data_IF_502277190078
#
_entry.id   IF_502277190078
#
_cell.length_a   1.000
_cell.length_b   1.000
_cell.length_c   1.000
_cell.angle_alpha   90.00
_cell.angle_beta   90.00
_cell.angle_gamma   90.00
#
_symmetry.space_group_name_H-M   'P 1'
#
loop_
_entity.id
_entity.type
_entity.pdbx_description
1 polymer ?
#
# COMPACT_ATOMS: atom_id res chain seq x y z
N UNK A 1 -3.44 3.68 19.12
CA UNK A 1 -2.15 3.27 19.53
C UNK A 1 -1.09 4.63 19.93
N UNK A 2 -0.86 4.68 20.82
CA UNK A 2 0.17 5.94 21.63
C UNK A 2 1.44 5.84 21.01
N UNK A 3 2.16 6.35 20.91
CA UNK A 3 3.45 6.23 20.48
C UNK A 3 4.65 6.98 20.92
N UNK A 4 5.52 6.64 22.01
CA UNK A 4 6.66 7.19 22.77
C UNK A 4 7.77 7.25 22.61
N UNK A 5 8.27 8.84 23.06
CA UNK A 5 9.74 8.61 22.58
C UNK A 5 10.69 7.35 23.05
N UNK A 6 10.38 6.75 24.15
CA UNK A 6 10.79 5.92 24.23
C UNK A 6 11.03 4.70 23.82
N UNK A 7 9.57 4.40 23.04
CA UNK A 7 9.30 2.99 22.06
C UNK A 7 9.62 3.40 20.82
N UNK A 8 9.51 4.58 20.02
CA UNK A 8 10.58 4.82 19.13
C UNK A 8 12.05 4.56 18.90
N UNK A 9 12.64 5.09 19.76
CA UNK A 9 14.07 4.56 20.09
C UNK A 9 14.63 3.25 20.27
N UNK A 10 13.55 2.35 20.91
CA UNK A 10 14.20 1.06 20.80
C UNK A 10 14.12 0.46 19.39
N UNK A 11 13.31 0.41 18.65
CA UNK A 11 13.46 0.67 17.09
C UNK A 11 14.13 0.69 15.88
N UNK A 12 15.57 1.57 16.32
CA UNK A 12 16.36 2.09 16.24
C UNK A 12 16.18 2.94 14.62
N UNK A 13 15.36 4.13 14.89
CA UNK A 13 15.54 5.17 13.94
C UNK A 13 16.59 5.59 13.15
N UNK A 14 16.41 5.86 11.74
CA UNK A 14 17.68 6.92 11.14
C UNK A 14 17.34 8.03 12.39
N UNK A 15 18.74 8.77 12.47
CA UNK A 15 18.84 10.09 13.02
C UNK A 15 17.93 11.12 12.99
N UNK A 16 18.06 11.01 12.04
CA UNK A 16 17.23 12.46 10.71
C UNK A 16 15.54 12.02 11.70
N UNK A 17 15.18 11.06 11.16
CA UNK A 17 13.63 10.54 11.25
C UNK A 17 13.58 11.14 13.15
N UNK A 18 14.76 10.56 14.07
CA UNK A 18 13.93 10.99 15.47
C UNK A 18 14.55 11.76 15.71
N UNK A 19 15.27 12.75 15.03
CA UNK A 19 15.25 14.26 15.61
C UNK A 19 14.17 15.37 14.69
N UNK A 20 13.18 14.83 14.00
CA UNK A 20 12.13 15.63 13.29
C UNK A 20 10.94 15.14 13.90
N UNK A 21 11.12 13.68 14.34
CA UNK A 21 9.74 13.36 15.58
C UNK A 21 10.17 14.10 16.70
N UNK A 22 11.05 14.03 17.30
CA UNK A 22 11.34 14.51 18.53
C UNK A 22 11.10 16.48 18.44
N UNK A 23 11.38 16.79 17.41
CA UNK A 23 10.62 18.07 17.27
C UNK A 23 9.22 18.62 16.97
N UNK A 24 8.91 17.64 16.56
CA UNK A 24 6.87 17.66 16.23
C UNK A 24 6.16 17.02 17.26
N UNK A 25 6.68 15.85 18.15
CA UNK A 25 5.93 15.13 19.29
C UNK A 25 6.63 14.78 20.16
N UNK A 26 6.59 16.02 20.76
CA UNK A 26 7.58 16.05 22.08
C UNK A 26 7.02 14.71 23.19
N UNK A 27 5.60 14.63 23.53
CA UNK A 27 4.86 14.37 24.74
C UNK A 27 4.48 12.50 23.95
N UNK A 28 5.02 12.22 22.10
CA UNK A 28 4.24 11.20 22.03
C UNK A 28 3.07 11.72 21.02
N UNK A 29 2.59 10.78 20.22
CA UNK A 29 1.29 10.93 18.95
C UNK A 29 0.65 9.80 18.92
N UNK A 30 -0.76 9.86 18.64
CA UNK A 30 -1.24 8.56 18.23
C UNK A 30 -0.55 8.16 17.18
N UNK A 31 -1.01 6.54 16.57
CA UNK A 31 -0.39 6.25 15.29
C UNK A 31 -0.82 6.94 14.47
N UNK A 32 -1.78 6.74 13.45
CA UNK A 32 -2.05 7.15 12.90
C UNK A 32 -2.03 8.82 12.36
N UNK A 33 -2.04 9.23 13.26
CA UNK A 33 -1.82 11.19 13.36
C UNK A 33 -0.38 11.56 13.03
N UNK A 34 0.74 9.95 13.40
CA UNK A 34 2.24 10.15 13.25
C UNK A 34 2.49 9.85 11.86
N UNK A 35 1.84 8.94 11.51
CA UNK A 35 1.85 8.73 9.86
C UNK A 35 1.45 9.65 8.85
N UNK A 36 0.23 10.40 9.07
CA UNK A 36 -0.30 11.54 8.20
C UNK A 36 0.71 12.69 8.23
N UNK A 37 1.23 12.76 9.70
CA UNK A 37 2.29 14.30 9.79
C UNK A 37 3.46 14.00 8.59
N UNK A 38 4.24 12.26 8.96
CA UNK A 38 4.96 11.95 8.08
C UNK A 38 4.88 12.64 6.71
N UNK A 39 4.05 11.67 5.83
CA UNK A 39 3.88 12.06 5.11
C UNK A 39 3.19 13.33 4.13
N UNK A 40 2.69 13.99 5.05
CA UNK A 40 2.63 16.18 4.98
C UNK A 40 3.62 17.16 4.98
N UNK A 41 5.01 15.96 5.64
CA UNK A 41 6.28 16.82 5.61
C UNK A 41 7.13 15.87 4.37
N UNK A 42 6.29 15.36 3.29
CA UNK A 42 7.41 14.18 2.64
C UNK A 42 8.18 13.11 2.91
N UNK A 43 8.13 12.92 4.45
CA UNK A 43 8.97 12.05 5.00
C UNK A 43 8.18 10.47 4.57
N UNK A 44 7.17 9.75 3.38
CA UNK A 44 6.79 8.80 2.99
C UNK A 44 7.43 7.79 3.67
N UNK A 45 8.78 7.61 3.19
CA UNK A 45 9.75 6.66 3.45
C UNK A 45 9.52 6.37 5.10
N UNK A 46 9.92 7.40 5.87
CA UNK A 46 9.66 7.34 7.35
C UNK A 46 8.29 6.74 8.16
N UNK A 47 7.48 6.89 7.08
CA UNK A 47 5.79 6.66 7.43
C UNK A 47 6.19 5.43 7.29
N UNK A 48 6.10 4.28 6.25
CA UNK A 48 6.65 3.10 5.75
C UNK A 48 7.33 2.44 6.81
N UNK A 49 8.74 3.05 6.81
CA UNK A 49 9.37 2.34 7.92
C UNK A 49 8.67 2.26 9.69
N UNK A 50 8.09 3.23 9.89
CA UNK A 50 7.26 3.33 10.91
C UNK A 50 6.16 2.40 10.88
N UNK A 51 5.34 2.29 9.79
CA UNK A 51 4.57 1.06 9.78
C UNK A 51 4.71 -0.50 9.83
N UNK A 52 6.29 -0.25 9.31
CA UNK A 52 7.08 -1.56 9.16
C UNK A 52 7.53 -2.14 10.58
N UNK A 53 7.51 -1.19 11.13
CA UNK A 53 7.93 -1.69 12.90
C UNK A 53 6.96 -1.69 13.84
N UNK A 54 5.71 -1.40 13.65
CA UNK A 54 4.52 -1.24 14.36
C UNK A 54 3.34 -2.33 13.81
N UNK A 55 3.62 -2.00 13.02
CA UNK A 55 2.57 -3.18 11.87
C UNK A 55 1.14 -2.48 11.69
N UNK A 56 -0.34 -3.66 11.47
CA UNK A 56 -1.18 -2.80 11.01
C UNK A 56 -2.13 -2.43 11.73
N UNK A 57 -3.05 -2.10 12.03
CA UNK A 57 -4.30 -1.78 13.08
C UNK A 57 -5.63 -2.25 12.69
N UNK A 58 -6.73 -2.07 13.37
CA UNK A 58 -7.82 -2.67 13.13
C UNK A 58 -8.57 -1.80 12.39
N UNK A 59 -8.15 -0.24 12.63
CA UNK A 59 -9.19 0.96 12.14
C UNK A 59 -9.43 0.32 10.53
N UNK A 60 -10.64 0.86 10.22
CA UNK A 60 -11.20 0.92 8.83
C UNK A 60 -11.86 2.06 8.54
N UNK A 61 -11.56 2.80 6.79
CA UNK A 61 -11.81 3.68 7.13
C UNK A 61 -12.21 3.91 5.61
N UNK A 62 -13.41 4.87 5.39
CA UNK A 62 -14.53 4.69 4.35
C UNK A 62 -14.07 6.14 3.74
N UNK A 63 -13.93 6.10 2.74
CA UNK A 63 -14.38 6.98 1.53
C UNK A 63 -15.03 7.03 0.39
N UNK A 64 -15.21 8.14 -0.44
CA UNK A 64 -15.85 8.32 -1.19
C UNK A 64 -14.47 8.51 -2.57
N UNK A 65 -13.83 9.01 -2.38
CA UNK A 65 -13.04 8.93 -3.64
C UNK A 65 -11.58 9.28 -2.76
N UNK A 66 -10.35 8.77 -3.07
CA UNK A 66 -9.16 9.07 -2.87
C UNK A 66 -8.18 9.83 -4.00
N UNK A 67 -7.85 10.59 -3.33
CA UNK A 67 -6.91 11.15 -4.66
C UNK A 67 -5.33 11.95 -3.59
N UNK A 68 -4.58 11.92 -3.63
CA UNK A 68 -3.41 12.15 -2.80
C UNK A 68 -2.08 12.02 -3.56
N UNK A 69 -1.00 12.86 -3.21
CA UNK A 69 0.30 12.59 -3.54
C UNK A 69 1.07 11.56 -3.41
N UNK A 70 0.60 11.08 -1.74
CA UNK A 70 0.78 10.13 -0.98
C UNK A 70 -0.15 9.67 0.08
N UNK A 71 -0.28 8.20 0.21
CA UNK A 71 -0.45 7.99 1.45
C UNK A 71 -0.19 6.35 2.31
N UNK A 72 0.10 6.49 3.87
CA UNK A 72 0.29 5.83 4.44
C UNK A 72 -0.74 5.52 5.65
N UNK A 73 -1.47 4.81 5.25
CA UNK A 73 -2.32 4.38 6.13
C UNK A 73 -2.31 3.14 7.40
N UNK A 74 -2.63 2.84 8.31
CA UNK A 74 -2.63 1.66 8.65
C UNK A 74 -3.28 0.59 9.24
N UNK A 75 -4.50 1.37 8.95
CA UNK A 75 -5.42 0.05 8.64
C UNK A 75 -6.05 -0.66 7.45
N UNK A 76 -7.71 -0.84 7.35
CA UNK A 76 -8.54 -1.39 5.64
C UNK A 76 -8.68 0.42 5.34
N UNK A 77 -8.79 0.09 4.07
CA UNK A 77 -9.10 1.30 3.52
C UNK A 77 -10.46 0.79 2.57
N UNK A 78 -11.71 1.63 2.96
CA UNK A 78 -12.43 1.11 1.28
C UNK A 78 -13.08 2.41 1.09
N UNK A 79 -13.14 2.03 -0.57
CA UNK A 79 -12.99 3.72 -1.05
C UNK A 79 -13.89 3.11 -2.23
N UNK A 80 -15.13 4.20 -2.32
CA UNK A 80 -16.43 3.90 -2.99
C UNK A 80 -16.10 4.28 -4.49
N UNK A 81 -15.28 5.32 -5.09
CA UNK A 81 -14.82 5.72 -5.99
C UNK A 81 -13.06 5.33 -6.78
N UNK A 82 -13.04 6.54 -7.56
CA UNK A 82 -11.68 6.27 -7.86
C UNK A 82 -10.75 6.16 -6.78
N UNK A 83 -9.31 5.46 -7.06
CA UNK A 83 -8.44 6.11 -6.09
C UNK A 83 -7.33 6.01 -7.45
N UNK A 84 -6.86 7.65 -7.27
CA UNK A 84 -5.55 8.19 -7.49
C UNK A 84 -4.61 8.74 -6.61
N UNK A 85 -3.86 8.16 -6.96
CA UNK A 85 -1.99 8.51 -6.08
C UNK A 85 -1.05 8.54 -6.79
N UNK A 86 -0.33 9.68 -5.87
CA UNK A 86 0.71 9.82 -7.32
C UNK A 86 2.06 9.16 -7.61
N UNK A 87 2.40 8.99 -5.85
CA UNK A 87 3.43 8.06 -5.96
C UNK A 87 3.44 7.05 -4.91
N UNK A 88 3.27 6.94 -3.88
CA UNK A 88 3.24 5.67 -3.04
C UNK A 88 1.94 5.53 -2.29
N UNK A 89 0.91 4.37 -2.02
CA UNK A 89 -0.40 3.90 -1.53
C UNK A 89 0.28 2.70 -0.83
N UNK A 90 0.32 3.18 0.62
CA UNK A 90 0.49 2.22 1.54
C UNK A 90 -0.24 1.78 2.55
N UNK A 91 -1.42 0.14 2.44
CA UNK A 91 -2.16 0.07 3.51
C UNK A 91 -1.84 -1.26 4.55
N UNK A 92 -1.80 -0.99 5.50
CA UNK A 92 -1.46 -2.19 6.80
C UNK A 92 -2.40 -3.18 6.52
N UNK A 93 -3.80 -2.84 6.50
CA UNK A 93 -4.89 -3.95 6.39
C UNK A 93 -4.84 -4.13 4.94
N UNK A 94 -6.42 -4.15 4.65
CA UNK A 94 -7.29 -4.86 3.30
C UNK A 94 -7.11 -3.42 2.47
N UNK A 95 -7.61 -3.59 0.99
CA UNK A 95 -7.87 -2.11 0.62
C UNK A 95 -9.15 -2.86 -0.56
N UNK A 96 -10.33 -1.96 -0.53
CA UNK A 96 -11.45 -2.77 -1.47
C UNK A 96 -11.93 -1.28 -2.12
N UNK A 97 -11.80 -1.33 -3.17
CA UNK A 97 -11.76 -0.63 -4.15
C UNK A 97 -13.12 -0.57 -5.11
N UNK A 98 -14.40 0.10 -4.72
CA UNK A 98 -15.55 0.17 -6.09
C UNK A 98 -15.51 0.34 -7.51
N UNK A 99 -14.40 0.96 -7.89
CA UNK A 99 -14.12 1.44 -8.71
C UNK A 99 -12.51 0.96 -9.38
N UNK A 100 -11.79 1.83 -10.54
CA UNK A 100 -10.30 1.74 -10.48
C UNK A 100 -9.16 2.76 -9.76
N UNK A 101 -8.28 1.76 -9.51
CA UNK A 101 -7.04 2.42 -8.99
C UNK A 101 -5.64 2.47 -9.89
N UNK A 102 -5.49 3.72 -9.20
CA UNK A 102 -4.02 4.24 -10.10
C UNK A 102 -3.13 4.92 -9.11
N UNK A 103 -1.70 4.13 -9.23
CA UNK A 103 -0.94 4.63 -8.33
C UNK A 103 0.27 4.62 -8.93
N UNK A 104 1.25 5.98 -8.83
CA UNK A 104 2.19 6.37 -9.82
C UNK A 104 3.60 5.60 -9.19
N UNK A 105 3.82 4.81 -8.26
CA UNK A 105 4.97 4.41 -8.06
C UNK A 105 4.77 2.88 -7.05
N UNK A 106 4.25 3.09 -6.20
CA UNK A 106 4.52 1.54 -5.22
C UNK A 106 2.65 1.44 -4.61
N UNK A 107 2.40 0.50 -4.69
CA UNK A 107 1.09 -0.22 -3.87
C UNK A 107 1.28 -1.56 -3.20
N UNK A 108 1.18 -0.98 -2.01
CA UNK A 108 1.76 -2.11 -1.06
C UNK A 108 0.56 -2.23 0.02
N UNK A 109 0.43 -3.55 0.61
CA UNK A 109 -0.91 -3.66 1.26
C UNK A 109 -0.45 -5.30 2.27
N UNK A 110 -0.86 -4.92 3.54
CA UNK A 110 -0.63 -6.04 4.24
C UNK A 110 -1.50 -6.88 4.56
N UNK A 111 -3.07 -6.81 3.47
CA UNK A 111 -3.83 -8.24 3.84
C UNK A 111 -4.19 -7.94 1.99
N UNK A 112 -5.65 -7.85 1.71
CA UNK A 112 -6.04 -8.07 0.64
C UNK A 112 -6.32 -6.96 0.05
N UNK A 113 -6.21 -6.90 -1.48
CA UNK A 113 -6.51 -6.28 -2.90
C UNK A 113 -8.04 -6.75 -3.35
N UNK A 114 -9.11 -5.69 -3.29
CA UNK A 114 -10.11 -6.22 -4.14
C UNK A 114 -10.57 -4.67 -5.31
N UNK A 115 -10.89 -4.85 -6.33
CA UNK A 115 -10.77 -3.52 -6.89
C UNK A 115 -12.03 -4.36 -8.10
N UNK A 116 -13.35 -3.21 -8.17
CA UNK A 116 -14.22 -3.53 -9.20
C UNK A 116 -13.67 -3.26 -10.31
N UNK A 117 -12.50 -2.62 -11.01
CA UNK A 117 -12.32 -1.76 -11.88
C UNK A 117 -10.73 -2.56 -12.02
N UNK A 118 -10.06 -1.17 -13.04
CA UNK A 118 -8.74 -1.56 -13.50
C UNK A 118 -7.87 -1.68 -12.43
N UNK A 119 -6.55 -2.08 -12.16
CA UNK A 119 -5.60 -1.86 -11.21
C UNK A 119 -4.25 -1.33 -12.04
N UNK A 120 -3.90 -0.06 -11.62
CA UNK A 120 -2.90 0.46 -12.44
C UNK A 120 -1.89 0.97 -11.09
N UNK A 121 -0.71 0.10 -11.20
CA UNK A 121 0.36 0.48 -10.51
C UNK A 121 1.55 0.66 -11.59
N UNK A 122 2.19 1.99 -11.73
CA UNK A 122 3.42 2.37 -12.91
C UNK A 122 5.22 1.47 -12.00
N UNK A 123 4.57 1.94 -10.80
CA UNK A 123 5.94 0.94 -10.00
C UNK A 123 5.85 -0.16 -9.83
N UNK A 124 5.76 -0.87 -8.21
CA UNK A 124 5.55 -2.24 -8.00
C UNK A 124 4.30 -2.28 -7.32
N UNK A 125 3.64 -3.38 -7.30
CA UNK A 125 2.58 -3.99 -6.45
C UNK A 125 3.04 -4.88 -5.80
N UNK A 126 2.60 -4.79 -4.29
CA UNK A 126 3.31 -5.69 -3.48
C UNK A 126 1.48 -5.65 -2.63
N UNK A 127 1.04 -7.19 -2.63
CA UNK A 127 0.37 -7.54 -1.28
C UNK A 127 0.39 -9.03 -0.84
N UNK A 128 0.46 -8.91 0.79
CA UNK A 128 0.78 -9.61 1.35
C UNK A 128 -0.53 -11.19 1.16
N UNK A 129 -1.41 -10.39 1.06
CA UNK A 129 -2.98 -11.46 0.54
C UNK A 129 -3.13 -11.85 -0.45
N UNK A 130 -4.47 -11.87 -0.94
CA UNK A 130 -5.09 -11.97 -2.20
C UNK A 130 -5.06 -10.76 -3.05
N UNK A 131 -5.10 -10.92 -4.12
CA UNK A 131 -5.55 -9.80 -5.73
C UNK A 131 -6.62 -10.36 -6.00
N UNK A 132 -7.48 -9.43 -6.26
CA UNK A 132 -8.48 -9.82 -7.27
C UNK A 132 -8.72 -8.37 -7.67
N UNK A 133 -8.85 -8.56 -9.46
CA UNK A 133 -9.22 -7.35 -10.03
C UNK A 133 -10.26 -7.51 -10.75
N UNK A 134 -11.60 -7.03 -11.30
CA UNK A 134 -12.75 -7.49 -11.51
C UNK A 134 -12.02 -7.21 -13.37
N UNK A 135 -11.16 -6.50 -13.67
CA UNK A 135 -11.08 -6.01 -14.81
C UNK A 135 -9.33 -6.10 -15.49
N UNK A 136 -8.51 -5.06 -15.43
CA UNK A 136 -7.39 -5.44 -16.04
C UNK A 136 -6.44 -5.25 -15.00
N UNK A 137 -5.20 -5.93 -14.76
CA UNK A 137 -4.17 -5.60 -13.73
C UNK A 137 -2.91 -5.23 -14.59
N UNK A 138 -2.43 -4.02 -14.56
CA UNK A 138 -1.05 -3.56 -15.13
C UNK A 138 -0.23 -3.04 -13.87
N UNK A 139 0.94 -3.39 -13.84
CA UNK A 139 1.86 -3.19 -12.96
C UNK A 139 3.16 -3.12 -13.82
N UNK A 140 3.65 -1.89 -13.92
CA UNK A 140 5.04 -1.42 -14.59
C UNK A 140 6.13 -1.91 -14.38
N UNK A 141 6.41 -2.58 -12.91
CA UNK A 141 7.72 -3.15 -12.70
C UNK A 141 7.52 -4.72 -12.07
N UNK A 142 7.71 -4.67 -10.44
CA UNK A 142 7.33 -6.18 -9.82
C UNK A 142 5.72 -6.09 -9.46
N UNK A 143 5.30 -7.14 -9.40
CA UNK A 143 4.03 -8.00 -8.59
C UNK A 143 4.65 -9.47 -7.87
N UNK A 144 4.71 -8.54 -6.40
CA UNK A 144 4.45 -9.76 -5.44
C UNK A 144 2.84 -9.94 -5.01
N UNK A 145 2.07 -10.72 -4.93
CA UNK A 145 1.18 -11.58 -4.65
C UNK A 145 1.32 -12.27 -3.38
N UNK A 146 1.49 -12.81 -2.21
CA UNK A 146 1.75 -13.41 -1.51
C UNK A 146 0.55 -14.67 -1.40
N UNK A 147 -0.68 -14.58 -1.65
CA UNK A 147 -2.09 -15.44 -1.98
C UNK A 147 -2.33 -15.70 -3.24
N UNK A 148 -3.30 -16.31 -3.72
CA UNK A 148 -4.22 -15.96 -4.85
C UNK A 148 -4.67 -14.97 -5.52
N UNK A 149 -3.98 -15.03 -6.86
CA UNK A 149 -4.12 -13.82 -7.72
C UNK A 149 -5.44 -14.21 -9.05
N UNK A 150 -6.57 -13.02 -8.69
CA UNK A 150 -7.76 -13.43 -10.25
C UNK A 150 -8.02 -12.07 -10.33
N UNK A 151 -7.89 -12.16 -11.51
CA UNK A 151 -8.22 -11.20 -12.72
C UNK A 151 -9.44 -11.47 -13.51
N UNK A 152 -10.34 -10.73 -13.79
CA UNK A 152 -11.25 -10.70 -14.71
C UNK A 152 -10.93 -10.84 -16.29
N UNK A 153 -9.92 -10.17 -16.62
CA UNK A 153 -9.39 -9.81 -18.22
C UNK A 153 -7.67 -10.11 -18.12
N UNK A 154 -6.83 -8.82 -18.66
CA UNK A 154 -5.47 -8.84 -19.01
C UNK A 154 -4.81 -9.37 -17.50
N UNK A 155 -3.19 -9.30 -17.20
CA UNK A 155 -2.41 -9.07 -16.58
C UNK A 155 -1.27 -8.82 -17.15
N UNK A 156 -1.04 -7.99 -16.91
CA UNK A 156 0.41 -7.20 -17.42
C UNK A 156 1.46 -6.93 -16.16
N UNK A 157 2.85 -7.17 -16.43
CA UNK A 157 3.55 -7.07 -15.41
C UNK A 157 5.31 -6.73 -16.16
N UNK A 158 5.47 -5.64 -16.24
CA UNK A 158 6.69 -5.21 -16.69
C UNK A 158 8.27 -6.12 -16.43
N UNK A 159 8.13 -6.69 -15.10
CA UNK A 159 9.69 -7.64 -15.16
C UNK A 159 9.48 -8.59 -14.29
N UNK A 160 8.92 -8.95 -12.90
CA UNK A 160 8.78 -9.87 -12.66
C UNK A 160 7.49 -9.93 -11.77
N UNK A 161 6.78 -11.30 -11.75
CA UNK A 161 5.50 -11.72 -11.06
C UNK A 161 5.84 -12.85 -10.18
N UNK A 162 5.41 -12.40 -9.05
CA UNK A 162 5.56 -13.55 -7.84
C UNK A 162 4.08 -13.99 -7.07
N UNK A 163 3.61 -15.16 -7.54
CA UNK A 163 2.27 -15.58 -7.17
C UNK A 163 2.53 -16.84 -5.77
N UNK A 164 1.91 -16.45 -4.72
CA UNK A 164 2.26 -17.79 -3.30
C UNK A 164 1.08 -18.77 -3.92
N UNK A 165 0.11 -18.24 -4.60
CA UNK A 165 -0.95 -19.04 -4.00
C UNK A 165 -1.32 -19.17 -5.61
N UNK A 166 -2.38 -19.29 -5.91
CA UNK A 166 -3.35 -19.84 -7.23
C UNK A 166 -3.78 -18.47 -8.17
N UNK A 167 -3.31 -18.73 -9.23
CA UNK A 167 -3.60 -17.85 -10.73
C UNK A 167 -5.06 -18.08 -11.15
N UNK A 168 -5.71 -17.04 -11.49
CA UNK A 168 -7.09 -17.11 -12.03
C UNK A 168 -7.22 -15.95 -12.99
N UNK A 169 -6.77 -15.86 -14.21
CA UNK A 169 -6.81 -14.84 -15.38
C UNK A 169 -7.65 -15.12 -16.49
N UNK A 170 -8.71 -14.38 -16.98
CA UNK A 170 -9.67 -14.86 -17.58
C UNK A 170 -9.39 -14.27 -18.96
N UNK A 171 -8.51 -13.40 -19.13
CA UNK A 171 -7.38 -12.55 -20.64
C UNK A 171 -6.25 -13.71 -20.75
N UNK A 172 -5.21 -12.63 -21.46
CA UNK A 172 -4.06 -12.55 -21.59
C UNK A 172 -3.20 -12.25 -20.38
N UNK A 173 -2.07 -13.28 -20.25
CA UNK A 173 -0.60 -13.03 -19.31
C UNK A 173 0.46 -12.50 -19.84
N UNK A 174 0.72 -11.21 -19.59
CA UNK A 174 2.52 -10.89 -20.07
C UNK A 174 3.38 -10.55 -18.77
N UNK A 175 4.30 -11.05 -18.73
CA UNK A 175 5.43 -10.92 -17.89
C UNK A 175 6.18 -10.51 -18.65
N UNK A 176 7.22 -9.40 -18.27
CA UNK A 176 8.52 -9.22 -19.03
C UNK A 176 9.54 -9.77 -18.95
N UNK A 177 10.10 -10.69 -17.40
CA UNK A 177 10.72 -11.12 -17.38
C UNK A 177 11.11 -12.53 -16.84
N UNK A 178 10.33 -12.67 -15.45
CA UNK A 178 9.91 -13.98 -15.29
C UNK A 178 8.70 -13.95 -14.14
N UNK A 179 7.63 -15.18 -14.93
CA UNK A 179 6.37 -15.44 -14.00
C UNK A 179 7.19 -16.44 -13.07
N UNK A 180 6.79 -16.40 -11.29
CA UNK A 180 7.41 -17.51 -10.73
C UNK A 180 6.28 -17.67 -9.90
#
# INVERSE_FOLDING_TARGET
>A
MEISRQFVRQKNPCTDGFRWFMRHFQEGSDYQPLLDALVAAGRVSDACWLMDQFGPTKAVLEVDALEAEAVVFAGSLLVRGPIEVDSVLRIGGSLRAESGIRVGRRLQLGADLWAAGNVRSLGSLHVDGDVRADWNLLVGERLDCGGDLRVGWDVEVGTECTIGGQTAVGGDVAVGAALK
#
